data_IF_948046619400
#
_entry.id   IF_948046619400
#
_cell.length_a   1.000
_cell.length_b   1.000
_cell.length_c   1.000
_cell.angle_alpha   90.00
_cell.angle_beta   90.00
_cell.angle_gamma   90.00
#
_symmetry.space_group_name_H-M   'P 1'
#
loop_
_entity.id
_entity.type
_entity.pdbx_description
1 polymer ?
#
# COMPACT_ATOMS: atom_id res chain seq x y z
N UNK A 1 6.69 0.57 21.68
CA UNK A 1 5.56 0.47 21.19
C UNK A 1 5.35 1.91 20.29
N UNK A 2 4.41 1.22 19.46
CA UNK A 2 3.93 2.63 18.67
C UNK A 2 3.11 3.70 19.08
N UNK A 3 3.36 4.94 18.77
CA UNK A 3 2.03 5.59 18.74
C UNK A 3 1.60 6.40 17.89
N UNK A 4 0.70 6.75 17.33
CA UNK A 4 -0.27 7.04 16.75
C UNK A 4 -0.11 8.90 16.84
N UNK A 5 0.69 9.58 16.07
CA UNK A 5 0.94 10.89 15.60
C UNK A 5 0.04 11.78 14.78
N UNK A 6 -0.96 11.07 14.48
CA UNK A 6 -2.23 11.54 13.70
C UNK A 6 -2.20 11.52 12.06
N UNK A 7 -2.76 12.12 11.14
CA UNK A 7 -2.59 12.20 9.55
C UNK A 7 -2.16 13.73 8.75
N UNK A 8 -1.08 13.55 8.05
CA UNK A 8 -0.76 14.69 7.44
C UNK A 8 -0.39 14.62 6.02
N UNK A 9 -0.90 15.40 5.21
CA UNK A 9 -0.85 15.69 3.99
C UNK A 9 0.09 16.29 3.50
N UNK A 10 1.38 15.96 2.90
CA UNK A 10 2.54 16.45 2.13
C UNK A 10 2.66 15.18 0.97
N UNK A 11 3.68 16.24 0.13
CA UNK A 11 4.68 15.66 -1.17
C UNK A 11 3.14 14.92 -2.18
N UNK A 12 3.79 14.69 -3.28
CA UNK A 12 3.16 13.89 -4.44
C UNK A 12 3.67 13.08 -5.04
N UNK A 13 2.84 12.36 -5.59
CA UNK A 13 3.48 11.41 -6.60
C UNK A 13 3.52 12.15 -7.91
N UNK A 14 4.68 12.03 -9.07
CA UNK A 14 5.10 12.99 -10.16
C UNK A 14 5.14 12.47 -11.07
N UNK A 15 4.45 12.18 -12.60
CA UNK A 15 4.76 11.53 -13.62
C UNK A 15 5.38 12.85 -14.90
N UNK A 16 6.28 12.99 -15.46
CA UNK A 16 6.81 13.62 -16.24
C UNK A 16 6.74 15.38 -15.65
N UNK A 17 6.94 15.30 -14.30
CA UNK A 17 6.81 16.80 -13.45
C UNK A 17 5.85 17.31 -12.91
N UNK A 18 4.76 16.57 -13.53
CA UNK A 18 3.65 16.95 -13.27
C UNK A 18 2.87 15.99 -12.16
N UNK A 19 2.27 16.56 -11.11
CA UNK A 19 1.63 16.07 -9.71
C UNK A 19 0.64 14.94 -9.90
N UNK A 20 0.00 13.91 -9.42
CA UNK A 20 -0.80 12.85 -10.02
C UNK A 20 -1.75 13.25 -8.99
N UNK A 21 -2.81 13.70 -9.20
CA UNK A 21 -3.98 13.08 -8.77
C UNK A 21 -3.72 12.15 -7.71
N UNK A 22 -4.32 12.11 -6.24
CA UNK A 22 -4.59 11.29 -4.91
C UNK A 22 -5.55 10.31 -5.43
N UNK A 23 -5.59 9.38 -5.85
CA UNK A 23 -6.77 8.33 -5.86
C UNK A 23 -8.15 8.31 -5.12
N UNK A 24 -8.98 8.81 -5.66
CA UNK A 24 -10.43 8.97 -4.57
C UNK A 24 -10.37 7.31 -4.60
N UNK A 25 -10.69 6.41 -5.65
CA UNK A 25 -10.93 5.54 -5.28
C UNK A 25 -9.84 4.33 -5.84
N UNK A 26 -9.35 4.14 -4.53
CA UNK A 26 -7.65 3.50 -4.32
C UNK A 26 -7.75 2.00 -4.58
N UNK A 27 -8.36 1.58 -5.53
CA UNK A 27 -9.12 0.06 -6.24
C UNK A 27 -8.59 -0.33 -7.65
N UNK A 28 -8.72 -1.04 -7.94
CA UNK A 28 -8.56 -1.66 -9.39
C UNK A 28 -9.45 -0.73 -10.18
N UNK A 29 -8.30 -0.55 -11.42
CA UNK A 29 -8.42 0.59 -12.36
C UNK A 29 -9.59 0.17 -13.81
N UNK A 30 -9.41 -1.52 -14.10
CA UNK A 30 -10.04 -1.74 -14.68
C UNK A 30 -11.12 -3.36 -14.75
N UNK A 31 -12.25 -3.19 -14.84
CA UNK A 31 -13.20 -4.56 -14.99
C UNK A 31 -13.34 -5.27 -16.40
N UNK A 32 -12.31 -4.67 -17.30
CA UNK A 32 -12.74 -5.61 -18.50
C UNK A 32 -11.50 -7.18 -18.07
N UNK A 33 -10.64 -6.89 -17.25
CA UNK A 33 -9.86 -7.95 -17.74
C UNK A 33 -10.10 -8.91 -16.09
N UNK A 34 -10.55 -8.28 -14.96
CA UNK A 34 -10.85 -9.29 -13.82
C UNK A 34 -12.18 -8.70 -13.91
N UNK A 35 -13.39 -9.53 -13.11
CA UNK A 35 -14.87 -9.42 -12.06
C UNK A 35 -14.48 -8.67 -11.76
N UNK A 36 -16.00 -7.58 -11.80
CA UNK A 36 -16.31 -6.39 -11.01
C UNK A 36 -16.59 -7.02 -9.88
N UNK A 37 -16.17 -6.69 -8.40
CA UNK A 37 -15.60 -7.26 -7.52
C UNK A 37 -17.18 -7.58 -6.86
N UNK A 38 -18.08 -6.38 -6.90
CA UNK A 38 -19.82 -6.62 -6.03
C UNK A 38 -20.11 -5.41 -7.25
N UNK A 39 -21.78 -5.67 -6.92
CA UNK A 39 -22.75 -4.63 -7.60
C UNK A 39 -22.45 -3.14 -6.99
N UNK A 40 -22.46 -2.53 -7.76
CA UNK A 40 -22.43 -1.00 -7.61
C UNK A 40 -20.50 -0.08 -7.71
N UNK A 41 -19.73 -1.49 -7.46
CA UNK A 41 -18.39 -0.80 -7.60
C UNK A 41 -18.29 0.02 -8.73
N UNK A 42 -17.31 1.49 -8.91
CA UNK A 42 -17.06 2.09 -9.89
C UNK A 42 -15.57 1.43 -10.47
N UNK A 43 -15.10 1.84 -11.65
CA UNK A 43 -13.55 1.54 -12.19
C UNK A 43 -12.60 2.59 -10.94
N UNK A 44 -11.64 2.21 -10.78
CA UNK A 44 -10.61 2.92 -9.95
C UNK A 44 -10.45 3.90 -10.45
N UNK A 45 -9.24 4.82 -9.48
CA UNK A 45 -9.07 5.97 -10.58
C UNK A 45 -7.13 6.00 -9.92
N UNK A 46 -6.09 4.82 -9.58
CA UNK A 46 -4.70 4.89 -9.32
C UNK A 46 -4.02 5.61 -10.49
N UNK A 47 -3.74 5.79 -10.81
CA UNK A 47 -2.45 6.27 -11.18
C UNK A 47 -1.28 4.86 -12.30
N UNK A 48 -1.30 4.95 -13.37
CA UNK A 48 -0.81 3.79 -13.77
C UNK A 48 0.27 3.63 -14.25
N UNK A 49 1.67 2.76 -14.04
CA UNK A 49 2.38 2.56 -14.44
C UNK A 49 2.69 2.16 -15.80
N UNK A 50 2.21 0.74 -16.34
CA UNK A 50 1.85 0.59 -17.61
C UNK A 50 0.45 1.10 -18.05
N UNK A 51 0.60 2.52 -19.44
CA UNK A 51 1.15 2.01 -20.50
C UNK A 51 2.65 2.50 -21.00
N UNK A 52 3.64 2.86 -20.41
CA UNK A 52 4.65 3.99 -20.49
C UNK A 52 5.43 3.40 -19.00
N UNK A 53 6.20 2.03 -19.60
CA UNK A 53 6.94 1.79 -18.36
C UNK A 53 8.30 2.23 -17.78
N UNK A 54 8.67 3.35 -17.95
CA UNK A 54 9.99 3.98 -17.79
C UNK A 54 9.87 4.86 -16.24
N UNK A 55 10.82 4.25 -15.21
CA UNK A 55 10.60 5.01 -13.96
C UNK A 55 11.39 5.88 -14.20
N UNK A 56 12.18 6.28 -14.92
CA UNK A 56 12.91 7.84 -14.85
C UNK A 56 11.94 9.14 -14.75
N UNK A 57 10.78 8.72 -15.17
CA UNK A 57 9.55 9.71 -15.43
C UNK A 57 8.54 9.65 -14.20
N UNK A 58 8.83 8.98 -13.38
CA UNK A 58 8.01 8.83 -11.97
C UNK A 58 9.23 9.59 -10.74
N UNK A 59 8.60 9.65 -9.98
CA UNK A 59 9.30 10.33 -8.39
C UNK A 59 8.11 10.43 -7.30
N UNK A 60 8.30 10.27 -6.36
CA UNK A 60 8.06 10.73 -5.22
C UNK A 60 8.91 11.98 -4.98
N UNK A 61 8.26 13.27 -4.86
CA UNK A 61 8.50 14.67 -4.47
C UNK A 61 7.86 15.31 -3.43
N UNK A 62 8.27 16.18 -3.61
CA UNK A 62 7.59 17.77 -3.25
C UNK A 62 6.24 18.02 -2.79
N UNK A 63 5.34 18.71 -1.96
CA UNK A 63 4.04 19.00 -1.21
C UNK A 63 3.67 19.76 -2.64
N UNK A 64 2.29 19.25 -3.77
CA UNK A 64 1.74 19.74 -4.76
C UNK A 64 1.19 21.42 -4.12
N UNK A 65 0.98 22.32 -5.28
CA UNK A 65 0.17 23.76 -4.71
C UNK A 65 -1.34 22.97 -5.10
N UNK A 66 -1.79 22.28 -5.62
CA UNK A 66 -3.08 21.52 -5.39
C UNK A 66 -3.18 20.62 -4.83
N UNK A 67 -3.76 20.90 -3.38
CA UNK A 67 -3.83 20.03 -2.27
C UNK A 67 -4.77 18.38 -3.07
N UNK A 68 -5.67 18.49 -3.91
CA UNK A 68 -5.72 17.23 -4.71
C UNK A 68 -4.85 16.28 -4.08
N UNK A 69 -3.51 16.70 -4.97
CA UNK A 69 -2.59 15.49 -5.27
C UNK A 69 -1.58 15.27 -4.09
N UNK A 70 -1.90 15.82 -3.04
CA UNK A 70 -0.97 15.75 -1.77
C UNK A 70 -1.35 14.19 -0.70
N UNK A 71 0.05 13.75 -0.80
CA UNK A 71 -0.28 11.63 -0.17
C UNK A 71 -0.77 12.43 1.61
N UNK A 72 -1.51 11.43 1.56
CA UNK A 72 -2.10 11.56 3.05
C UNK A 72 -1.36 10.20 3.49
N UNK A 73 -0.30 10.70 5.01
CA UNK A 73 0.32 9.68 5.49
C UNK A 73 0.24 9.47 7.19
N UNK A 74 -0.11 8.49 7.28
CA UNK A 74 -0.35 7.95 8.69
C UNK A 74 0.99 7.84 9.69
N UNK A 75 1.21 8.80 10.73
CA UNK A 75 2.06 8.61 11.36
C UNK A 75 2.32 8.01 12.58
N UNK A 76 3.27 6.70 12.26
CA UNK A 76 3.89 6.42 13.66
C UNK A 76 4.91 6.83 14.46
N UNK A 77 5.36 6.75 15.55
CA UNK A 77 6.58 7.11 15.93
C UNK A 77 6.63 5.64 17.31
N UNK A 78 7.70 4.86 17.45
CA UNK A 78 8.33 4.51 18.22
C UNK A 78 9.91 5.69 18.84
N UNK A 79 10.78 4.57 19.58
CA UNK A 79 11.54 4.89 20.24
C UNK A 79 12.80 5.47 19.18
N UNK A 80 13.10 4.90 18.11
CA UNK A 80 14.14 4.67 17.05
C UNK A 80 13.45 5.58 15.90
N UNK A 81 12.16 5.44 15.22
CA UNK A 81 11.82 6.01 13.97
C UNK A 81 10.19 6.61 14.49
N UNK A 82 10.45 7.39 13.34
CA UNK A 82 9.23 7.87 12.75
C UNK A 82 8.53 7.17 11.38
N UNK A 83 7.64 6.57 11.11
CA UNK A 83 7.17 6.35 10.09
C UNK A 83 5.63 7.09 9.44
N UNK A 84 5.95 7.22 7.81
CA UNK A 84 4.66 7.85 7.45
C UNK A 84 4.25 6.69 6.57
N UNK A 85 3.41 6.23 6.59
CA UNK A 85 2.75 5.11 5.99
C UNK A 85 1.17 5.49 5.33
N UNK A 86 0.95 5.53 3.79
CA UNK A 86 0.71 5.90 2.99
C UNK A 86 -0.74 5.29 3.34
N UNK A 87 -1.80 6.21 3.31
CA UNK A 87 -3.27 5.72 3.40
C UNK A 87 -3.58 5.35 2.72
N UNK A 88 -3.27 5.06 1.40
CA UNK A 88 -3.65 4.00 0.03
C UNK A 88 -2.52 4.01 -0.40
N UNK A 89 -2.76 3.00 -1.73
CA UNK A 89 -1.74 2.74 -3.28
C UNK A 89 -1.66 3.75 -3.99
N UNK A 90 -0.72 4.23 -4.35
CA UNK A 90 -0.94 5.16 -5.46
C UNK A 90 0.09 5.06 -6.63
N UNK A 91 -0.22 4.02 -6.85
CA UNK A 91 0.46 3.76 -8.21
C UNK A 91 0.33 2.35 -9.02
N UNK A 92 -0.27 1.48 -9.61
CA UNK A 92 -0.60 0.11 -9.78
C UNK A 92 -0.25 -0.05 -11.29
N UNK A 93 -0.57 -1.32 -11.78
CA UNK A 93 0.56 -1.87 -13.22
C UNK A 93 1.73 -1.81 -12.65
N UNK A 94 1.91 -1.43 -11.91
CA UNK A 94 3.88 -1.48 -11.25
C UNK A 94 4.15 -3.24 -10.94
N UNK A 95 5.21 -3.93 -11.29
CA UNK A 95 5.67 -4.71 -10.77
C UNK A 95 7.05 -4.30 -9.74
N UNK A 96 6.66 -5.63 -8.67
CA UNK A 96 7.84 -6.00 -7.77
C UNK A 96 9.17 -5.51 -8.04
N UNK A 97 9.36 -6.12 -9.47
CA UNK A 97 11.32 -5.57 -10.45
C UNK A 97 10.89 -4.36 -10.44
N UNK A 98 10.12 -3.89 -10.69
CA UNK A 98 10.32 -2.26 -11.57
C UNK A 98 10.74 -1.29 -9.98
N UNK A 99 9.59 -1.61 -8.82
CA UNK A 99 10.28 -0.72 -7.43
C UNK A 99 11.20 -1.55 -7.09
N UNK A 100 11.92 -2.52 -7.41
CA UNK A 100 13.18 -3.15 -7.04
C UNK A 100 14.74 -2.51 -7.43
N UNK A 101 13.94 -2.48 -8.69
CA UNK A 101 15.14 -1.59 -10.04
C UNK A 101 15.42 -0.19 -9.81
N UNK A 102 14.40 0.06 -9.16
CA UNK A 102 14.02 1.99 -8.72
C UNK A 102 14.50 2.34 -7.32
N UNK A 103 15.16 0.94 -6.53
CA UNK A 103 15.47 1.27 -5.00
C UNK A 103 14.23 1.07 -4.64
N UNK A 104 12.91 1.02 -4.48
CA UNK A 104 11.97 1.47 -3.23
C UNK A 104 11.87 0.10 -2.87
N UNK A 105 12.20 -1.34 -3.29
CA UNK A 105 12.08 -1.99 -2.08
C UNK A 105 12.84 -2.02 -0.89
N UNK A 106 14.28 -2.23 -0.91
CA UNK A 106 14.86 -1.91 0.19
C UNK A 106 15.17 -0.31 0.59
N UNK A 107 15.00 0.15 -0.07
CA UNK A 107 14.20 1.87 0.26
C UNK A 107 15.87 2.66 -0.22
N UNK A 108 14.98 3.85 -0.90
CA UNK A 108 15.88 4.94 -1.68
C UNK A 108 15.79 5.93 -0.88
N UNK A 109 16.67 6.87 -0.90
CA UNK A 109 16.46 8.51 0.17
C UNK A 109 15.75 9.44 -1.02
N UNK A 110 14.86 9.74 -0.71
CA UNK A 110 14.00 11.11 -0.92
C UNK A 110 13.91 12.11 -0.20
N UNK A 111 13.97 13.51 -1.08
CA UNK A 111 13.87 14.81 -0.41
C UNK A 111 12.25 15.10 -0.42
N UNK A 112 11.42 15.27 0.30
CA UNK A 112 10.18 16.43 0.11
C UNK A 112 10.12 17.57 1.51
N UNK A 113 9.68 18.84 1.07
CA UNK A 113 9.59 19.80 1.00
C UNK A 113 10.91 20.25 2.05
N UNK A 114 11.80 19.92 1.42
CA UNK A 114 13.28 19.82 2.08
C UNK A 114 13.88 18.80 2.75
N UNK A 115 12.98 18.00 3.34
CA UNK A 115 13.16 17.19 4.79
C UNK A 115 13.70 15.77 3.67
N UNK A 116 14.59 15.04 4.23
CA UNK A 116 15.12 13.69 3.93
C UNK A 116 14.34 12.37 4.53
N UNK A 117 14.53 11.55 3.93
CA UNK A 117 13.64 10.24 4.43
C UNK A 117 14.23 9.23 3.51
N UNK A 118 13.73 7.82 4.07
CA UNK A 118 13.77 6.31 3.28
C UNK A 118 12.65 6.09 2.61
N UNK A 119 12.48 6.15 1.70
CA UNK A 119 11.52 5.49 1.26
C UNK A 119 11.36 4.10 0.80
N UNK A 120 10.90 3.39 0.84
CA UNK A 120 10.69 2.06 1.22
C UNK A 120 9.12 1.16 0.79
N UNK A 121 9.22 0.09 0.46
CA UNK A 121 7.84 -1.37 1.18
C UNK A 121 8.05 -1.38 2.29
N UNK A 122 6.53 -1.41 2.90
CA UNK A 122 6.57 -2.40 4.02
C UNK A 122 6.79 -3.68 3.88
N UNK A 123 6.99 -4.71 5.18
CA UNK A 123 7.14 -6.07 5.03
C UNK A 123 5.79 -6.41 5.45
N UNK A 124 5.82 -7.53 4.83
CA UNK A 124 4.53 -8.04 4.74
C UNK A 124 4.27 -10.12 5.14
N UNK A 125 5.43 -10.20 5.93
CA UNK A 125 5.92 -11.66 5.97
C UNK A 125 6.11 -12.31 4.97
N UNK A 126 6.85 -13.81 4.69
CA UNK A 126 7.58 -14.50 4.09
C UNK A 126 6.95 -15.24 3.66
N UNK A 127 5.61 -15.71 4.55
CA UNK A 127 4.28 -17.10 4.22
C UNK A 127 3.25 -16.90 4.73
N UNK A 128 2.30 -17.50 4.82
CA UNK A 128 1.09 -17.20 5.25
C UNK A 128 0.97 -17.38 6.35
N UNK A 129 -0.19 -16.86 7.34
CA UNK A 129 0.01 -17.30 9.07
C UNK A 129 -0.53 -18.38 9.06
N UNK A 130 -1.54 -19.21 8.33
CA UNK A 130 -2.33 -20.41 8.40
C UNK A 130 -2.48 -21.26 7.07
N UNK A 131 -2.04 -22.10 7.30
CA UNK A 131 -2.80 -23.21 6.03
C UNK A 131 -2.62 -22.31 4.79
N UNK A 132 -1.53 -22.29 4.53
CA UNK A 132 -2.28 -21.15 3.08
C UNK A 132 -3.89 -20.37 2.74
N UNK A 133 -4.13 -20.57 3.70
CA UNK A 133 -5.65 -19.68 4.12
C UNK A 133 -5.59 -18.52 3.48
N UNK A 134 -4.44 -17.31 3.19
CA UNK A 134 -4.56 -16.10 2.68
C UNK A 134 -5.45 -15.10 3.52
N UNK A 135 -6.06 -15.54 4.88
CA UNK A 135 -7.08 -14.60 5.20
C UNK A 135 -7.01 -14.39 6.68
N UNK A 136 -5.77 -15.27 6.83
CA UNK A 136 -5.12 -15.22 8.22
C UNK A 136 -3.49 -14.28 8.82
N UNK A 137 -3.35 -13.31 7.94
CA UNK A 137 -2.13 -12.64 7.62
C UNK A 137 -0.92 -13.40 7.46
N UNK A 138 0.24 -12.68 7.53
CA UNK A 138 1.29 -13.50 6.93
C UNK A 138 2.21 -13.74 8.24
N UNK A 139 3.13 -14.70 7.64
CA UNK A 139 4.16 -15.33 8.56
C UNK A 139 5.27 -14.70 8.56
N UNK A 140 6.52 -14.23 9.17
CA UNK A 140 5.99 -13.91 10.60
C UNK A 140 4.95 -12.87 10.93
N UNK A 141 4.18 -12.93 12.34
CA UNK A 141 3.32 -12.03 12.63
C UNK A 141 3.71 -10.38 12.85
N UNK A 142 4.68 -10.42 13.32
CA UNK A 142 5.75 -9.20 13.55
C UNK A 142 6.11 -8.27 12.37
N UNK A 143 5.44 -8.41 10.94
CA UNK A 143 5.50 -7.89 9.78
C UNK A 143 4.81 -6.26 9.85
N UNK A 144 5.23 -5.36 9.13
CA UNK A 144 4.62 -3.60 9.13
C UNK A 144 3.20 -3.76 9.03
N UNK A 145 2.89 -4.92 8.17
CA UNK A 145 1.49 -4.83 7.77
C UNK A 145 0.66 -5.63 8.52
N UNK A 146 0.76 -6.68 9.06
CA UNK A 146 0.21 -7.19 9.99
C UNK A 146 0.07 -6.17 11.14
N UNK A 147 1.35 -5.85 11.54
CA UNK A 147 0.79 -4.49 12.87
C UNK A 147 0.44 -3.60 12.46
N UNK A 148 0.91 -2.87 11.61
CA UNK A 148 0.20 -1.53 11.68
C UNK A 148 -1.59 -1.31 10.51
N UNK A 149 -1.37 -1.80 9.27
CA UNK A 149 -2.94 -1.73 8.11
C UNK A 149 -3.65 -2.74 9.06
N UNK A 150 -3.15 -4.18 8.59
CA UNK A 150 -4.39 -4.87 9.74
C UNK A 150 -4.74 -4.98 11.54
N UNK A 151 -3.88 -3.71 12.22
CA UNK A 151 -4.16 -3.56 13.46
C UNK A 151 -3.76 -4.22 14.33
N UNK A 152 -3.15 -5.63 14.21
CA UNK A 152 -2.47 -6.55 14.99
C UNK A 152 -2.04 -6.07 16.36
N UNK A 153 -1.09 -4.94 16.02
CA UNK A 153 -0.37 -4.33 17.14
C UNK A 153 -1.84 -3.35 17.35
N UNK A 154 -1.88 -3.77 18.72
CA UNK A 154 -3.20 -2.09 19.18
C UNK A 154 -2.50 -1.14 19.71
N UNK A 155 -2.24 -0.26 18.45
CA UNK A 155 -2.17 1.74 18.80
C UNK A 155 -3.02 2.36 19.33
N UNK A 156 -3.08 2.67 20.13
CA UNK A 156 -4.20 3.93 20.59
C UNK A 156 -4.66 5.00 19.28
N UNK A 157 -5.82 4.52 18.84
CA UNK A 157 -6.57 5.88 18.26
C UNK A 157 -6.65 5.50 16.65
N UNK A 158 -5.62 4.09 16.58
CA UNK A 158 -6.36 3.72 15.02
C UNK A 158 -7.46 2.95 14.76
N UNK A 159 -8.01 2.78 14.30
CA UNK A 159 -9.50 1.71 13.78
C UNK A 159 -8.92 0.20 13.99
N UNK A 160 -9.58 -0.95 14.95
CA UNK A 160 -9.39 -1.97 14.27
C UNK A 160 -10.41 -2.54 12.84
N UNK A 161 -9.85 -3.96 12.81
CA UNK A 161 -10.17 -4.93 11.71
C UNK A 161 -11.89 -5.14 12.64
N UNK A 162 -13.06 -5.30 11.59
CA UNK A 162 -14.06 -5.85 12.40
C UNK A 162 -14.15 -7.57 11.94
N UNK A 163 -14.91 -8.04 11.87
CA UNK A 163 -15.78 -9.60 11.45
C UNK A 163 -15.39 -9.21 10.18
N UNK A 164 -16.42 -8.09 9.54
CA UNK A 164 -17.01 -8.49 8.31
C UNK A 164 -15.92 -7.67 6.91
N UNK A 165 -14.23 -7.01 7.63
CA UNK A 165 -13.09 -6.94 7.12
C UNK A 165 -12.63 -8.05 7.02
N UNK A 166 -12.74 -9.04 7.39
CA UNK A 166 -11.91 -10.38 7.75
C UNK A 166 -12.19 -11.56 7.13
N UNK A 167 -13.74 -11.52 6.32
CA UNK A 167 -14.20 -12.56 5.35
C UNK A 167 -13.86 -13.03 4.15
N UNK A 168 -13.14 -11.99 3.40
CA UNK A 168 -12.78 -12.32 2.22
C UNK A 168 -13.82 -11.99 1.18
N UNK A 169 -14.87 -11.75 1.78
CA UNK A 169 -16.08 -11.12 0.86
C UNK A 169 -16.45 -9.36 0.68
N UNK A 170 -16.03 -8.96 -0.50
CA UNK A 170 -16.26 -7.61 -0.95
C UNK A 170 -17.70 -7.09 -1.04
N UNK A 171 -17.94 -6.03 -0.31
CA UNK A 171 -19.08 -5.81 -0.39
C UNK A 171 -19.08 -3.89 -0.06
N UNK A 172 -20.47 -3.60 -0.52
CA UNK A 172 -20.24 -2.15 0.15
C UNK A 172 -19.97 -1.86 1.22
N UNK A 173 -20.74 -2.25 1.92
CA UNK A 173 -20.21 -2.35 3.63
C UNK A 173 -18.96 -1.98 4.32
N UNK A 174 -18.25 -3.68 3.82
CA UNK A 174 -16.75 -3.57 3.85
C UNK A 174 -16.11 -2.67 2.94
N UNK A 175 -16.60 -1.64 2.19
CA UNK A 175 -15.75 -0.18 1.40
C UNK A 175 -15.96 0.52 2.15
N UNK A 176 -17.17 0.60 2.76
CA UNK A 176 -17.41 1.99 3.81
C UNK A 176 -16.82 1.50 5.36
N UNK A 177 -16.67 0.42 5.85
CA UNK A 177 -16.17 0.21 7.11
C UNK A 177 -14.80 0.88 7.51
N UNK A 178 -14.93 1.00 8.58
CA UNK A 178 -14.25 2.74 9.52
C UNK A 178 -12.39 2.12 8.88
N UNK A 179 -12.46 0.94 9.08
CA UNK A 179 -10.96 0.55 8.80
C UNK A 179 -10.58 0.73 7.11
N UNK A 180 -11.35 0.37 6.37
CA UNK A 180 -10.84 0.22 4.96
C UNK A 180 -11.47 2.17 4.88
N UNK A 181 -12.21 2.81 5.22
CA UNK A 181 -12.47 4.39 5.24
C UNK A 181 -10.70 5.12 5.64
N UNK A 182 -10.47 4.32 6.41
CA UNK A 182 -8.50 4.77 6.84
C UNK A 182 -7.50 4.25 6.18
N UNK A 183 -7.91 3.11 5.35
CA UNK A 183 -6.53 2.41 5.34
C UNK A 183 -6.64 2.12 3.87
N UNK A 184 -7.94 2.07 3.18
CA UNK A 184 -7.85 1.92 1.65
C UNK A 184 -7.09 0.69 1.32
N UNK A 185 -7.39 -0.28 1.55
CA UNK A 185 -7.12 -1.72 1.31
C UNK A 185 -8.31 -2.87 0.45
N UNK A 186 -9.38 -2.39 0.62
CA UNK A 186 -10.19 -2.90 -0.37
C UNK A 186 -9.83 -2.72 -2.30
N UNK A 187 -9.91 -3.75 -2.65
CA UNK A 187 -9.80 -4.18 -4.09
C UNK A 187 -9.03 -3.74 -4.92
N UNK A 188 -7.74 -3.87 -3.72
CA UNK A 188 -6.60 -3.42 -4.83
C UNK A 188 -5.52 -4.02 -3.32
N UNK A 189 -4.42 -5.07 -3.91
CA UNK A 189 -3.29 -5.18 -3.14
C UNK A 189 -2.04 -4.49 -3.24
N UNK A 190 -1.34 -4.61 -2.29
CA UNK A 190 0.05 -3.64 -2.01
C UNK A 190 1.23 -4.13 -2.11
N UNK A 191 1.81 -4.55 -3.06
CA UNK A 191 3.45 -5.15 -2.77
C UNK A 191 4.20 -4.87 -1.49
N UNK A 192 4.68 -6.01 -1.19
CA UNK A 192 4.89 -5.78 0.41
C UNK A 192 6.94 -6.32 -0.11
N UNK A 193 7.87 -5.79 0.46
CA UNK A 193 9.65 -6.12 0.71
C UNK A 193 9.80 -7.34 0.59
N UNK A 194 9.23 -8.41 1.13
CA UNK A 194 9.45 -9.38 1.60
C UNK A 194 9.24 -10.74 0.80
N UNK A 195 10.27 -11.66 0.30
CA UNK A 195 9.71 -12.66 -0.42
C UNK A 195 9.66 -13.94 -0.20
N UNK A 196 8.78 -14.55 -0.81
CA UNK A 196 8.00 -16.16 -0.19
C UNK A 196 8.68 -16.49 0.19
N UNK A 197 9.18 -17.53 1.14
CA UNK A 197 10.19 -18.49 1.43
C UNK A 197 10.42 -19.51 0.43
N UNK A 198 9.47 -20.22 -0.05
CA UNK A 198 8.82 -21.23 -0.96
C UNK A 198 8.90 -21.60 -2.36
N UNK A 199 9.02 -19.85 -2.85
CA UNK A 199 9.29 -19.54 -3.86
C UNK A 199 9.90 -18.39 -4.56
N UNK A 200 11.08 -18.81 -5.07
CA UNK A 200 11.79 -17.27 -5.16
C UNK A 200 11.34 -16.50 -6.32
N UNK A 201 10.28 -16.66 -6.98
CA UNK A 201 9.76 -15.80 -7.89
C UNK A 201 8.32 -15.65 -7.03
N UNK A 202 7.97 -15.48 -6.46
CA UNK A 202 6.58 -15.04 -5.57
C UNK A 202 7.18 -13.66 -4.80
N UNK A 203 5.93 -12.76 -4.61
CA UNK A 203 5.74 -11.49 -3.61
C UNK A 203 4.93 -11.57 -2.85
N UNK A 204 5.02 -11.32 -2.12
CA UNK A 204 4.02 -10.67 -1.36
C UNK A 204 3.61 -9.48 -1.23
N UNK A 205 2.12 -9.97 -1.36
CA UNK A 205 0.94 -8.69 -1.68
C UNK A 205 -0.10 -8.97 -0.34
N UNK A 206 -0.70 -7.30 -0.18
CA UNK A 206 -1.80 -7.70 0.93
C UNK A 206 -2.41 -6.65 0.72
N UNK A 207 -3.70 -6.67 1.50
CA UNK A 207 -5.19 -6.38 1.17
C UNK A 207 -5.87 -6.74 0.07
N UNK A 208 -7.02 -6.29 -1.09
CA UNK A 208 -7.86 -6.22 -1.41
C UNK A 208 -9.11 -6.97 -1.16
N UNK A 209 -9.21 -8.33 -0.83
CA UNK A 209 -10.51 -8.89 -0.05
C UNK A 209 -10.64 -8.97 1.53
N UNK A 210 -9.54 -8.96 2.33
CA UNK A 210 -9.88 -8.97 3.68
C UNK A 210 -8.42 -7.84 4.28
N UNK A 211 -8.87 -7.12 5.43
CA UNK A 211 -7.39 -6.00 5.50
C UNK A 211 -6.26 -6.60 6.06
N UNK A 212 -6.68 -8.02 6.01
CA UNK A 212 -5.06 -8.86 6.76
C UNK A 212 -5.07 -9.80 5.69
N UNK A 213 -5.43 -9.59 4.23
CA UNK A 213 -5.41 -10.76 3.38
C UNK A 213 -3.77 -10.74 2.28
N UNK A 214 -3.34 -12.00 2.74
CA UNK A 214 -2.10 -12.72 1.95
C UNK A 214 -2.29 -12.92 0.87
N UNK A 215 -1.60 -12.35 -0.23
CA UNK A 215 -1.60 -12.98 -1.70
C UNK A 215 -0.15 -13.13 -2.01
N UNK A 216 0.20 -13.99 -3.27
CA UNK A 216 1.24 -14.21 -3.74
C UNK A 216 0.92 -14.00 -5.20
N UNK A 217 1.83 -12.85 -5.94
CA UNK A 217 2.19 -12.42 -7.30
C UNK A 217 3.44 -12.97 -7.35
N UNK A 218 3.94 -12.88 -8.90
CA UNK A 218 5.08 -13.28 -9.23
C UNK A 218 5.88 -12.01 -9.17
N UNK A 219 6.98 -11.78 -8.89
CA UNK A 219 7.82 -10.47 -8.83
C UNK A 219 7.69 -9.49 -10.19
N UNK A 220 7.55 -9.76 -11.49
CA UNK A 220 7.33 -9.22 -12.73
C UNK A 220 6.38 -8.70 -13.13
N UNK A 221 5.49 -9.62 -12.62
CA UNK A 221 3.87 -9.08 -12.76
C UNK A 221 3.39 -7.94 -12.84
N UNK A 222 2.38 -6.85 -13.49
CA UNK A 222 2.30 -5.53 -13.61
C UNK A 222 0.74 -6.03 -13.81
N UNK A 223 -0.46 -5.64 -12.93
CA UNK A 223 -1.66 -5.44 -12.91
C UNK A 223 -2.66 -4.28 -12.84
N UNK A 224 -3.91 -4.52 -12.92
CA UNK A 224 -4.64 -3.56 -12.96
C UNK A 224 -4.99 -3.19 -10.94
N UNK A 225 -4.89 -4.10 -10.26
CA UNK A 225 -4.96 -4.18 -9.05
C UNK A 225 -3.98 -4.06 -7.73
N UNK A 226 -2.71 -4.51 -8.71
CA UNK A 226 -1.62 -4.66 -7.58
C UNK A 226 -0.44 -3.23 -7.88
N UNK A 227 -0.34 -2.82 -6.77
CA UNK A 227 0.58 -1.15 -6.76
C UNK A 227 0.84 -1.42 -5.61
N UNK A 228 1.94 0.00 -5.69
CA UNK A 228 2.65 0.69 -4.57
C UNK A 228 1.66 1.38 -3.69
N UNK A 229 2.34 1.25 -2.62
CA UNK A 229 1.95 1.66 -0.98
C UNK A 229 3.26 1.95 -0.46
N UNK A 230 3.99 3.31 -0.76
CA UNK A 230 4.99 3.80 -0.40
C UNK A 230 5.01 3.75 1.44
N UNK A 231 6.09 3.66 1.93
CA UNK A 231 6.29 4.32 3.36
C UNK A 231 7.67 5.46 3.51
N UNK A 232 8.04 6.08 4.09
CA UNK A 232 9.18 6.67 4.75
C UNK A 232 8.83 6.64 6.26
N UNK A 233 10.44 6.46 5.96
CA UNK A 233 11.51 6.83 7.29
C UNK A 233 12.09 7.73 7.42
N UNK A 234 11.79 8.50 8.98
CA UNK A 234 12.41 10.48 8.71
C UNK A 234 13.73 9.71 9.33
N UNK A 235 14.69 10.31 8.28
CA UNK A 235 16.10 10.43 8.24
C UNK A 235 16.61 11.73 9.14
N UNK A 236 17.07 11.69 10.03
CA UNK A 236 17.98 12.85 11.09
C UNK A 236 19.35 13.33 10.37
#
# INVERSE_FOLDING_TARGET
MHIFEGIKSFGALYHDNEPQPLPSRPWIVDFSILQKPFVGMEPGNISEFEPAPDWSRWRLGDTSSNSKNNLNWVILKDTIRRLYICDRIILVRVSWQDLFDAGYVDGIKVVIDGKTYKCRLMSGGSDFHLDNDGLSGGHPADNEWDRFVSGREKIKGLPSLTSSDKTGVLSDEVLQSPHNQFWNWVGAVSWTSTPYVNRDTARCCRGYQAGQFFYLNTYDHRHEDIGWRPILEELL
#
